data_IF_006340261960
#
_entry.id   IF_006340261960
#
_cell.length_a   1.000
_cell.length_b   1.000
_cell.length_c   1.000
_cell.angle_alpha   90.00
_cell.angle_beta   90.00
_cell.angle_gamma   90.00
#
_symmetry.space_group_name_H-M   'P 1'
#
loop_
_entity.id
_entity.type
_entity.pdbx_description
1 polymer ?
#
# COMPACT_ATOMS: atom_id res chain seq x y z
N UNK A 1 1.47 -12.42 -7.48
CA UNK A 1 2.56 -11.68 -7.43
C UNK A 1 3.51 -12.71 -8.27
N UNK A 2 3.28 -14.50 -8.41
CA UNK A 2 4.14 -15.09 -8.95
C UNK A 2 4.08 -14.83 -10.39
N UNK A 3 3.01 -14.80 -11.22
CA UNK A 3 3.14 -14.11 -12.62
C UNK A 3 3.44 -13.69 -13.41
N UNK A 4 4.60 -12.60 -12.44
CA UNK A 4 5.29 -11.23 -12.68
C UNK A 4 6.43 -11.10 -11.99
N UNK A 5 7.01 -11.96 -11.45
CA UNK A 5 8.37 -12.28 -10.74
C UNK A 5 8.58 -10.88 -9.39
N UNK A 6 7.51 -10.23 -9.09
CA UNK A 6 6.52 -9.11 -7.95
C UNK A 6 6.82 -9.80 -6.73
N UNK A 7 7.88 -9.22 -5.90
CA UNK A 7 8.10 -9.40 -4.63
C UNK A 7 7.23 -8.80 -3.78
N UNK A 8 7.07 -7.52 -3.92
CA UNK A 8 6.47 -6.31 -3.14
C UNK A 8 5.71 -5.58 -3.86
N UNK A 9 4.21 -5.04 -3.25
CA UNK A 9 3.92 -4.00 -4.40
C UNK A 9 3.38 -2.45 -3.32
N UNK A 10 3.76 -1.95 -3.87
CA UNK A 10 3.56 -0.63 -3.05
C UNK A 10 2.87 0.41 -3.54
N UNK A 11 2.01 0.96 -3.17
CA UNK A 11 0.36 1.57 -3.37
C UNK A 11 0.72 2.80 -2.36
N UNK A 12 0.46 3.78 -3.47
CA UNK A 12 0.46 5.11 -2.82
C UNK A 12 -0.88 5.95 -3.56
N UNK A 13 -2.31 5.47 -4.04
CA UNK A 13 -3.57 5.74 -4.01
C UNK A 13 -4.55 5.50 -3.09
N UNK A 14 -4.79 6.78 -2.55
CA UNK A 14 -5.80 6.76 -1.25
C UNK A 14 -6.88 5.50 -1.34
N UNK A 15 -7.70 5.79 -2.84
CA UNK A 15 -8.86 5.23 -3.18
C UNK A 15 -8.36 3.60 -2.90
N UNK A 16 -7.13 3.54 -3.86
CA UNK A 16 -6.68 1.90 -4.01
C UNK A 16 -6.70 1.30 -2.47
N UNK A 17 -5.62 2.35 -1.63
CA UNK A 17 -5.84 1.69 0.00
C UNK A 17 -7.00 1.65 0.28
N UNK A 18 -7.87 2.59 0.41
CA UNK A 18 -9.86 2.71 1.06
C UNK A 18 -9.91 0.97 1.00
N UNK A 19 -9.90 1.08 -0.61
CA UNK A 19 -10.75 -0.23 -0.99
C UNK A 19 -9.76 -1.89 -0.47
N UNK A 20 -8.90 -1.77 -0.85
CA UNK A 20 -7.79 -2.85 -0.75
C UNK A 20 -7.81 -3.26 0.98
N UNK A 21 -7.98 -2.32 1.93
CA UNK A 21 -8.26 -2.82 3.50
C UNK A 21 -9.87 -2.60 3.94
N UNK A 22 -10.27 -2.40 2.78
CA UNK A 22 -11.77 -1.88 3.24
C UNK A 22 -11.98 -1.53 3.99
N UNK A 23 -11.90 0.15 4.48
CA UNK A 23 -11.96 1.17 5.01
C UNK A 23 -12.92 2.28 4.15
N UNK A 24 -13.88 2.41 5.07
CA UNK A 24 -14.76 4.07 4.56
C UNK A 24 -14.30 4.85 5.03
N UNK A 25 -14.01 5.82 4.02
CA UNK A 25 -13.47 7.24 4.60
C UNK A 25 -14.20 8.60 5.96
N UNK A 26 -15.90 7.51 5.97
CA UNK A 26 -16.71 7.77 7.35
C UNK A 26 -16.07 7.13 8.52
N UNK A 27 -15.85 6.27 8.49
CA UNK A 27 -14.97 5.26 9.60
C UNK A 27 -13.94 5.87 9.86
N UNK A 28 -13.04 6.52 9.26
CA UNK A 28 -11.51 7.08 9.51
C UNK A 28 -12.35 8.87 9.84
N UNK A 29 -11.79 9.19 10.84
CA UNK A 29 -12.21 11.20 10.87
C UNK A 29 -12.01 11.58 10.34
N UNK A 30 -13.22 12.66 9.57
CA UNK A 30 -13.27 13.20 8.41
C UNK A 30 -12.05 14.62 8.90
N UNK A 31 -11.41 14.31 7.87
CA UNK A 31 -10.66 15.43 7.63
C UNK A 31 -9.64 15.08 6.10
N UNK A 32 -9.81 16.33 5.46
CA UNK A 32 -9.58 16.52 4.08
C UNK A 32 -8.26 16.32 3.76
N UNK A 33 -8.01 14.71 3.26
CA UNK A 33 -7.15 14.44 2.45
C UNK A 33 -6.74 12.88 3.35
N UNK A 34 -7.01 11.77 3.33
CA UNK A 34 -6.16 10.74 3.59
C UNK A 34 -4.89 10.11 2.73
N UNK A 35 -3.79 10.97 3.66
CA UNK A 35 -2.82 10.78 3.26
C UNK A 35 -1.72 8.82 3.85
N UNK A 36 -2.16 8.06 2.49
CA UNK A 36 -1.02 6.92 2.95
C UNK A 36 -0.71 6.17 1.55
N UNK A 37 0.13 5.43 2.35
CA UNK A 37 1.10 4.34 1.33
C UNK A 37 0.66 2.75 2.32
N UNK A 38 0.85 1.91 1.41
CA UNK A 38 0.70 0.65 1.73
C UNK A 38 1.69 -0.09 1.05
N UNK A 39 3.04 -1.06 1.74
CA UNK A 39 3.81 -1.86 1.19
C UNK A 39 3.32 -3.32 1.43
N UNK A 40 3.10 -4.09 0.54
CA UNK A 40 2.85 -5.60 0.56
C UNK A 40 3.79 -6.51 0.20
N UNK A 41 3.96 -7.39 0.93
CA UNK A 41 5.18 -8.50 0.25
C UNK A 41 4.43 -9.83 0.55
N UNK A 42 4.65 -11.10 0.53
CA UNK A 42 4.20 -12.45 0.18
C UNK A 42 3.94 -12.57 1.72
N UNK A 43 4.33 -12.24 2.71
CA UNK A 43 4.06 -12.58 3.78
C UNK A 43 3.53 -11.56 5.28
N UNK A 44 3.81 -10.48 4.43
CA UNK A 44 3.63 -9.00 5.58
C UNK A 44 2.43 -8.12 4.69
N UNK A 45 1.84 -7.17 5.27
CA UNK A 45 0.87 -6.15 4.83
C UNK A 45 1.29 -5.19 6.17
N UNK A 46 1.85 -4.30 4.89
CA UNK A 46 2.23 -2.93 6.20
C UNK A 46 1.41 -1.37 5.68
N UNK A 47 0.68 -0.78 6.58
CA UNK A 47 -0.24 0.44 6.12
C UNK A 47 0.16 1.66 6.83
N UNK A 48 0.84 2.73 6.04
CA UNK A 48 1.46 4.03 6.87
C UNK A 48 0.66 4.89 6.66
N UNK A 49 0.14 5.93 7.73
CA UNK A 49 -1.30 6.46 7.75
C UNK A 49 -1.21 7.17 8.99
N UNK A 50 -1.86 8.22 9.13
CA UNK A 50 -1.80 9.17 10.02
C UNK A 50 -2.96 8.36 11.27
N UNK A 51 -2.24 7.81 12.06
CA UNK A 51 -2.61 7.11 13.62
C UNK A 51 -3.86 7.73 14.11
N UNK A 52 -3.82 8.88 14.07
CA UNK A 52 -4.80 9.48 14.84
C UNK A 52 -6.41 9.61 14.34
N UNK A 53 -6.27 9.07 12.76
CA UNK A 53 -7.31 9.32 11.83
C UNK A 53 -8.46 8.08 11.90
N UNK A 54 -7.42 6.72 12.50
CA UNK A 54 -7.99 5.58 12.81
C UNK A 54 -8.73 5.25 14.24
N UNK A 55 -9.92 4.95 14.40
CA UNK A 55 -10.54 4.85 15.07
C UNK A 55 -9.86 3.47 16.15
N UNK A 56 -10.27 2.91 17.25
CA UNK A 56 -10.02 2.08 18.16
C UNK A 56 -10.22 0.36 16.96
N UNK A 57 -11.61 0.81 17.27
CA UNK A 57 -12.44 -0.84 16.65
C UNK A 57 -11.13 -0.95 15.30
N UNK A 58 -11.28 0.25 14.13
CA UNK A 58 -10.21 -0.26 13.27
C UNK A 58 -8.93 -0.67 13.10
N UNK A 59 -8.40 -0.16 14.38
CA UNK A 59 -7.24 -0.61 14.83
C UNK A 59 -6.72 -2.26 14.94
N UNK A 60 -7.93 -2.85 15.78
CA UNK A 60 -8.18 -3.99 16.21
C UNK A 60 -8.87 -4.76 14.95
N UNK A 61 -9.44 -4.12 13.93
CA UNK A 61 -9.55 -5.42 12.91
C UNK A 61 -8.45 -5.18 11.87
N UNK A 62 -7.82 -4.24 11.44
CA UNK A 62 -6.43 -4.19 10.51
C UNK A 62 -5.11 -5.19 11.53
N UNK A 63 -5.35 -5.18 12.77
CA UNK A 63 -4.70 -6.38 13.52
C UNK A 63 -4.79 -7.65 13.35
N UNK A 64 -6.15 -7.40 13.55
CA UNK A 64 -6.80 -8.83 13.12
C UNK A 64 -6.59 -9.83 12.12
N UNK A 65 -6.51 -8.89 10.70
CA UNK A 65 -6.05 -9.04 9.30
C UNK A 65 -4.34 -9.62 8.95
N UNK A 66 -3.97 -9.33 10.53
CA UNK A 66 -2.57 -9.25 9.94
C UNK A 66 -1.71 -7.90 9.39
N UNK A 67 -2.54 -6.92 9.31
CA UNK A 67 -1.92 -5.32 8.86
C UNK A 67 -1.09 -4.67 9.89
N UNK A 68 -0.19 -4.73 9.90
CA UNK A 68 0.84 -3.59 10.59
C UNK A 68 0.62 -2.43 10.24
N UNK A 69 0.39 -1.86 11.15
CA UNK A 69 0.10 -0.22 11.14
C UNK A 69 1.11 0.93 11.60
N UNK A 70 1.89 1.88 10.54
CA UNK A 70 2.69 2.53 11.12
C UNK A 70 2.33 4.12 10.92
N UNK A 71 3.34 5.22 11.27
CA UNK A 71 2.53 6.80 11.00
C UNK A 71 3.54 7.19 9.26
N UNK A 72 2.84 7.36 9.07
CA UNK A 72 2.85 8.09 7.81
C UNK A 72 4.03 8.27 7.26
N UNK A 73 5.13 9.45 8.46
CA UNK A 73 6.32 10.01 8.46
C UNK A 73 7.40 8.73 7.97
N UNK A 74 6.66 7.50 8.52
CA UNK A 74 7.80 6.29 8.78
C UNK A 74 8.20 6.24 7.82
N UNK A 75 7.33 6.42 6.65
CA UNK A 75 6.99 5.55 5.21
C UNK A 75 8.70 5.76 4.58
N UNK A 76 9.28 6.72 4.16
CA UNK A 76 10.22 6.73 3.44
C UNK A 76 11.54 5.76 4.24
N UNK A 77 11.64 5.76 5.12
CA UNK A 77 12.79 5.28 5.96
C UNK A 77 12.52 4.03 6.16
N UNK A 78 11.52 3.79 6.50
CA UNK A 78 10.88 1.86 6.25
C UNK A 78 11.64 1.37 4.62
N UNK A 79 10.58 2.22 3.41
CA UNK A 79 10.90 1.62 2.45
C UNK A 79 12.49 1.51 2.26
N UNK A 80 13.04 2.74 2.34
CA UNK A 80 14.69 2.80 2.43
C UNK A 80 15.51 1.87 2.72
N UNK A 81 15.32 0.98 4.45
CA UNK A 81 15.88 0.20 5.00
C UNK A 81 15.32 -1.07 4.09
N UNK A 82 13.86 -1.19 3.71
CA UNK A 82 13.41 -2.70 3.12
C UNK A 82 14.37 -2.57 1.88
N UNK A 83 14.60 -1.50 0.74
CA UNK A 83 15.84 -1.55 -0.52
C UNK A 83 16.48 -1.87 -0.32
N UNK A 84 17.42 -1.42 0.95
CA UNK A 84 18.85 -1.90 1.22
C UNK A 84 19.25 -3.13 2.19
N UNK A 85 17.72 -3.38 2.70
CA UNK A 85 17.79 -5.43 2.84
C UNK A 85 17.38 -6.16 1.97
N UNK A 86 17.30 -5.95 0.92
CA UNK A 86 16.50 -6.64 0.07
C UNK A 86 17.83 -6.62 -1.58
N UNK A 87 17.69 -8.71 -1.34
CA UNK A 87 18.40 -8.86 -2.46
C UNK A 87 18.05 -8.70 -4.04
N UNK A 88 19.36 -8.28 -4.58
CA UNK A 88 18.99 -7.90 -5.90
C UNK A 88 18.17 -8.79 -6.92
N UNK A 89 17.77 -9.59 -6.71
CA UNK A 89 16.63 -10.84 -7.69
C UNK A 89 15.38 -10.06 -7.11
N UNK A 90 14.67 -9.45 -6.21
CA UNK A 90 13.27 -9.06 -5.81
C UNK A 90 13.38 -7.86 -6.53
N UNK A 91 11.91 -8.00 -6.80
CA UNK A 91 11.40 -6.50 -7.89
C UNK A 91 10.15 -5.66 -7.12
N UNK A 92 10.61 -4.47 -7.25
CA UNK A 92 9.11 -4.19 -6.58
C UNK A 92 8.08 -3.68 -7.94
N UNK A 93 6.74 -3.59 -7.67
CA UNK A 93 5.83 -3.25 -8.37
C UNK A 93 5.39 -1.46 -8.17
N UNK A 94 5.36 -1.03 -8.27
CA UNK A 94 5.15 0.55 -8.19
C UNK A 94 3.93 1.22 -9.97
N UNK A 95 3.13 1.96 -9.13
CA UNK A 95 2.38 2.44 -10.31
C UNK A 95 3.06 3.93 -11.18
N UNK A 96 3.03 4.00 -12.11
CA UNK A 96 3.67 4.97 -12.85
C UNK A 96 3.24 6.18 -12.43
N UNK A 97 2.52 6.88 -11.43
CA UNK A 97 1.83 8.12 -11.26
C UNK A 97 2.52 7.97 -9.96
N UNK A 98 3.36 7.27 -9.13
CA UNK A 98 3.99 7.34 -7.89
C UNK A 98 4.90 8.69 -7.69
N UNK A 99 5.24 9.55 -6.44
CA UNK A 99 6.11 10.42 -6.72
C UNK A 99 7.87 10.27 -6.78
N UNK A 100 8.22 11.25 -6.90
CA UNK A 100 9.53 11.52 -7.03
C UNK A 100 10.75 11.07 -5.98
N UNK A 101 10.45 10.80 -5.12
CA UNK A 101 11.19 10.25 -4.08
C UNK A 101 10.65 8.80 -3.82
N UNK A 102 10.10 8.17 -4.18
CA UNK A 102 10.03 6.85 -4.69
C UNK A 102 10.62 6.23 -5.57
N UNK A 103 10.51 7.17 -6.40
CA UNK A 103 11.12 6.93 -7.94
C UNK A 103 12.87 6.90 -8.44
N UNK A 104 13.73 7.74 -7.32
CA UNK A 104 14.70 7.75 -6.95
C UNK A 104 14.91 6.94 -5.97
N UNK A 105 14.49 6.31 -5.05
CA UNK A 105 14.65 5.43 -4.01
C UNK A 105 15.00 3.98 -4.94
N UNK A 106 13.69 4.04 -5.78
CA UNK A 106 13.61 2.52 -6.90
C UNK A 106 14.48 2.69 -7.88
N UNK A 107 15.01 4.02 -8.13
CA UNK A 107 16.58 3.87 -9.66
C UNK A 107 17.65 3.09 -9.02
N UNK A 108 17.78 3.13 -7.82
CA UNK A 108 18.93 1.96 -7.10
C UNK A 108 18.71 0.81 -7.40
N UNK A 109 17.78 -0.04 -7.75
CA UNK A 109 17.72 -1.37 -8.03
C UNK A 109 16.73 -1.68 -9.12
N UNK A 110 16.17 -3.24 -9.59
CA UNK A 110 15.61 -3.62 -10.18
C UNK A 110 14.13 -3.61 -10.16
N UNK A 111 13.44 -2.81 -10.78
CA UNK A 111 11.49 -2.44 -10.63
C UNK A 111 10.94 -3.18 -12.22
N UNK A 112 9.57 -3.14 -11.67
CA UNK A 112 9.17 -3.37 -12.73
C UNK A 112 7.97 -2.17 -12.41
N UNK A 113 7.64 -1.33 -13.53
CA UNK A 113 6.86 -0.60 -13.58
C UNK A 113 5.44 -0.69 -14.25
N UNK A 114 4.55 -1.11 -13.46
CA UNK A 114 3.19 -1.88 -14.49
C UNK A 114 1.94 -1.46 -13.22
N UNK A 115 0.92 -1.24 -14.87
CA UNK A 115 -0.22 -0.42 -13.70
C UNK A 115 -0.78 -1.14 -13.27
N UNK A 116 -1.44 -0.62 -12.26
CA UNK A 116 -1.86 -1.36 -11.02
C UNK A 116 -2.59 -2.32 -11.08
N UNK A 117 -2.16 -3.81 -10.53
CA UNK A 117 -3.06 -4.70 -11.04
C UNK A 117 -4.31 -4.57 -9.96
N UNK A 118 -4.39 -4.15 -8.87
CA UNK A 118 -5.33 -3.49 -8.17
C UNK A 118 -6.56 -2.67 -9.04
N UNK A 119 -5.74 -1.71 -9.86
CA UNK A 119 -6.84 -1.09 -10.66
C UNK A 119 -7.67 -1.61 -11.52
N UNK A 120 -7.29 -3.10 -12.21
CA UNK A 120 -7.90 -4.06 -13.18
C UNK A 120 -9.02 -4.63 -12.37
N UNK A 121 -8.19 -5.30 -10.77
CA UNK A 121 -9.38 -5.81 -10.01
C UNK A 121 -10.61 -4.94 -9.38
N UNK A 122 -10.23 -3.74 -8.92
CA UNK A 122 -11.67 -3.16 -8.69
C UNK A 122 -12.72 -2.33 -9.78
N UNK A 123 -11.96 -2.76 -11.14
CA UNK A 123 -12.65 -2.53 -12.05
C UNK A 123 -13.85 -3.33 -12.31
N UNK A 124 -13.91 -4.47 -12.11
CA UNK A 124 -14.60 -5.84 -11.65
C UNK A 124 -14.98 -5.76 -10.74
N UNK A 125 -16.54 -4.90 -10.35
CA UNK A 125 -17.66 -4.71 -9.35
C UNK A 125 -18.19 -6.65 -8.88
N UNK A 126 -18.02 -6.57 -7.77
CA UNK A 126 -18.61 -7.77 -7.14
C UNK A 126 -20.23 -7.70 -7.32
N UNK A 127 -21.02 -8.56 -7.80
CA UNK A 127 -22.80 -8.16 -7.33
C UNK A 127 -23.03 -7.43 -6.13
N UNK A 128 -22.12 -7.62 -4.88
CA UNK A 128 -22.51 -7.26 -3.37
C UNK A 128 -22.10 -5.96 -3.58
N UNK A 129 -21.01 -5.65 -4.32
CA UNK A 129 -21.18 -3.43 -4.95
C UNK A 129 -21.98 -2.94 -5.57
N UNK A 130 -22.68 -3.15 -6.33
CA UNK A 130 -23.27 -2.85 -7.24
C UNK A 130 -25.02 -2.34 -6.78
N UNK A 131 -25.52 -3.34 -5.68
CA UNK A 131 -27.17 -3.08 -5.05
C UNK A 131 -26.42 -2.00 -4.26
#
# INVERSE_FOLDING_TARGET
MNKSQVHHLIIHQMDVILWLFNLCLVNIQFNSVLLSFAIIGYNYVKLFIDLNKLSKSIHDYLQYENVFVYSYDSFYNEFKKMIESIDYNEKFCVSSTCNYAIQILISQKQFVIKDDIICRSKTIKDPFEID
#
